data_IF_759450642966
#
_entry.id   IF_759450642966
#
_cell.length_a   1.000
_cell.length_b   1.000
_cell.length_c   1.000
_cell.angle_alpha   90.00
_cell.angle_beta   90.00
_cell.angle_gamma   90.00
#
_symmetry.space_group_name_H-M   'P 1'
#
loop_
_entity.id
_entity.type
_entity.pdbx_description
1 polymer ?
#
# COMPACT_ATOMS: atom_id res chain seq x y z
N UNK A 1 -15.18 21.70 10.84
CA UNK A 1 -15.47 21.10 9.72
C UNK A 1 -13.51 20.03 9.59
N UNK A 2 -13.97 18.75 9.87
CA UNK A 2 -12.83 18.06 9.25
C UNK A 2 -12.64 17.34 8.03
N UNK A 3 -11.83 18.47 7.62
CA UNK A 3 -11.86 18.18 5.78
C UNK A 3 -11.37 16.65 5.45
N UNK A 4 -11.66 16.06 4.60
CA UNK A 4 -11.45 14.72 3.65
C UNK A 4 -9.91 15.19 3.76
N UNK A 5 -8.75 15.37 4.56
CA UNK A 5 -7.59 15.24 4.63
C UNK A 5 -7.34 13.53 5.78
N UNK A 6 -6.83 12.85 5.26
CA UNK A 6 -5.57 12.36 4.11
C UNK A 6 -6.11 10.80 4.03
N UNK A 7 -6.88 10.83 2.58
CA UNK A 7 -7.20 9.51 1.85
C UNK A 7 -5.56 8.62 1.58
N UNK A 8 -4.39 9.60 2.22
CA UNK A 8 -3.04 8.77 2.19
C UNK A 8 -2.89 8.08 3.53
N UNK A 9 -3.71 8.80 4.13
CA UNK A 9 -3.02 8.21 5.95
C UNK A 9 -4.08 7.34 6.32
N UNK A 10 -5.30 6.95 5.37
CA UNK A 10 -6.48 6.52 5.74
C UNK A 10 -5.38 4.79 4.78
N UNK A 11 -5.17 5.13 4.15
CA UNK A 11 -4.34 4.58 3.20
C UNK A 11 -3.56 3.74 3.91
N UNK A 12 -2.09 3.81 4.33
CA UNK A 12 -1.40 3.70 5.21
C UNK A 12 -1.67 2.89 6.46
N UNK A 13 -3.16 3.43 6.99
CA UNK A 13 -3.61 3.03 8.69
C UNK A 13 -4.21 1.36 7.85
N UNK A 14 -5.00 1.38 6.82
CA UNK A 14 -5.72 0.20 6.23
C UNK A 14 -4.22 -1.03 5.80
N UNK A 15 -3.63 -0.61 4.78
CA UNK A 15 -2.06 -1.16 4.69
C UNK A 15 -1.59 -2.09 6.13
N UNK A 16 -1.28 -0.80 7.26
CA UNK A 16 -0.65 -1.15 8.38
C UNK A 16 -1.20 -2.50 9.39
N UNK A 17 -2.75 -1.83 9.26
CA UNK A 17 -3.69 -2.98 9.81
C UNK A 17 -3.81 -4.57 8.50
N UNK A 18 -4.09 -4.36 7.66
CA UNK A 18 -3.50 -6.06 6.93
C UNK A 18 -2.69 -6.39 7.40
N UNK A 19 -0.99 -5.93 7.32
CA UNK A 19 0.12 -6.18 7.02
C UNK A 19 0.21 -6.88 8.81
N UNK A 20 -0.01 -6.15 9.68
CA UNK A 20 0.22 -6.45 11.33
C UNK A 20 -0.81 -7.36 11.05
N UNK A 21 -1.37 -7.92 10.67
CA UNK A 21 -3.15 -8.94 10.91
C UNK A 21 -2.17 -9.99 10.19
N UNK A 22 -1.59 -10.21 8.71
CA UNK A 22 -0.68 -11.19 8.25
C UNK A 22 0.29 -11.16 8.94
N UNK A 23 1.31 -10.54 9.75
CA UNK A 23 2.53 -11.18 11.02
C UNK A 23 1.75 -11.57 11.98
N UNK A 24 0.73 -11.41 12.48
CA UNK A 24 0.20 -12.05 13.43
C UNK A 24 -0.54 -13.68 13.73
N UNK A 25 -0.68 -13.99 12.37
CA UNK A 25 -0.87 -15.32 11.99
C UNK A 25 -0.52 -16.10 11.99
N UNK A 26 1.32 -15.39 11.51
CA UNK A 26 2.10 -16.29 11.02
C UNK A 26 2.33 -16.18 9.56
N UNK A 27 2.40 -15.78 8.63
CA UNK A 27 2.03 -15.51 7.20
C UNK A 27 3.89 -15.28 7.31
N UNK A 28 4.08 -16.01 6.22
CA UNK A 28 5.61 -16.18 5.80
C UNK A 28 5.97 -14.44 4.83
N UNK A 29 7.47 -13.49 5.28
CA UNK A 29 7.06 -12.40 4.55
C UNK A 29 6.56 -12.46 3.04
N UNK A 30 6.65 -13.66 1.98
CA UNK A 30 6.75 -14.29 1.10
C UNK A 30 5.30 -13.89 0.61
N UNK A 31 4.04 -14.41 1.67
CA UNK A 31 2.78 -13.89 1.57
C UNK A 31 2.32 -12.62 2.05
N UNK A 32 3.31 -12.06 3.11
CA UNK A 32 2.73 -9.95 3.26
C UNK A 32 3.28 -9.79 2.13
N UNK A 33 3.89 -10.22 1.08
CA UNK A 33 4.56 -9.28 -0.08
C UNK A 33 3.37 -9.29 -1.29
N UNK A 34 2.92 -11.10 -1.23
CA UNK A 34 1.61 -11.02 -2.29
C UNK A 34 0.54 -10.21 -1.68
N UNK A 35 0.04 -10.11 -0.40
CA UNK A 35 -0.93 -9.70 0.32
C UNK A 35 -1.08 -8.06 0.10
N UNK A 36 0.56 -7.47 0.06
CA UNK A 36 0.97 -6.10 -0.47
C UNK A 36 0.43 -5.73 -1.77
N UNK A 37 1.11 -6.70 -2.69
CA UNK A 37 0.74 -6.45 -3.79
C UNK A 37 -1.12 -6.46 -4.29
N UNK A 38 -1.81 -7.24 -3.90
CA UNK A 38 -2.82 -7.17 -4.11
C UNK A 38 -3.73 -5.82 -3.04
N UNK A 39 -2.75 -5.46 -1.95
CA UNK A 39 -3.56 -4.21 -2.28
C UNK A 39 -3.28 -3.04 -2.79
N UNK A 40 -1.74 -3.31 -3.35
CA UNK A 40 -1.55 -2.39 -4.38
C UNK A 40 -2.23 -2.23 -5.95
N UNK A 41 -2.94 -3.46 -6.22
CA UNK A 41 -3.45 -3.66 -7.49
C UNK A 41 -5.46 -2.97 -7.12
N UNK A 42 -5.59 -2.77 -5.77
CA UNK A 42 -6.40 -2.02 -5.27
C UNK A 42 -6.33 -0.91 -4.88
N UNK A 43 -5.09 0.01 -5.14
CA UNK A 43 -4.81 1.24 -5.52
C UNK A 43 -4.94 1.77 -7.03
N UNK A 44 -5.05 0.60 -8.03
CA UNK A 44 -5.42 0.78 -9.16
C UNK A 44 -6.50 0.48 -9.37
N UNK A 45 -7.44 -0.11 -8.79
CA UNK A 45 -8.83 -0.23 -9.70
C UNK A 45 -9.88 0.62 -8.60
N UNK A 46 -9.37 0.96 -7.26
CA UNK A 46 -10.74 1.85 -6.57
C UNK A 46 -10.15 3.17 -6.11
N UNK A 47 -8.74 3.46 -6.06
CA UNK A 47 -8.12 5.12 -5.77
C UNK A 47 -8.12 5.69 -6.84
N UNK A 48 -9.30 6.95 -7.09
CA UNK A 48 -9.82 7.99 -8.20
C UNK A 48 -8.65 9.13 -7.47
N UNK A 49 -7.14 9.37 -7.99
CA UNK A 49 -6.53 9.83 -7.05
C UNK A 49 -6.47 11.24 -6.33
N UNK A 50 -6.91 11.33 -5.33
CA UNK A 50 -7.49 12.54 -4.87
C UNK A 50 -6.54 13.59 -4.68
N UNK A 51 -5.08 13.12 -4.39
CA UNK A 51 -4.24 14.00 -3.80
C UNK A 51 -3.05 13.81 -4.73
N UNK A 52 -2.00 14.51 -4.87
CA UNK A 52 -0.29 14.19 -5.91
C UNK A 52 0.15 13.33 -5.16
N UNK A 53 0.13 12.40 -4.15
CA UNK A 53 0.87 11.60 -3.79
C UNK A 53 0.54 10.13 -3.61
N UNK A 54 -0.82 10.35 -3.79
CA UNK A 54 -1.44 8.67 -3.95
C UNK A 54 -1.29 8.66 -5.75
N UNK A 55 -1.21 9.79 -6.94
CA UNK A 55 -1.13 10.32 -7.65
C UNK A 55 0.39 9.22 -8.04
N UNK A 56 1.76 9.60 -7.59
CA UNK A 56 3.06 9.55 -7.81
C UNK A 56 2.92 8.05 -7.81
N UNK A 57 2.05 7.77 -6.37
CA UNK A 57 2.60 6.02 -6.31
C UNK A 57 1.52 5.73 -7.01
N UNK A 58 0.59 5.76 -7.66
CA UNK A 58 0.20 4.97 -8.97
C UNK A 58 1.20 5.27 -10.29
N UNK A 59 1.42 5.96 -10.53
CA UNK A 59 2.61 6.54 -11.79
C UNK A 59 3.89 5.22 -11.76
N UNK A 60 4.08 5.48 -10.69
CA UNK A 60 5.37 4.64 -10.14
C UNK A 60 4.94 2.93 -10.11
N UNK A 61 4.32 2.67 -10.01
CA UNK A 61 2.87 1.31 -10.15
C UNK A 61 2.72 1.16 -10.92
N UNK A 62 2.37 1.98 -11.92
CA UNK A 62 2.10 1.81 -13.68
C UNK A 62 3.22 1.22 -14.37
N UNK A 63 4.51 1.83 -14.14
CA UNK A 63 5.42 1.39 -15.11
C UNK A 63 6.30 0.46 -14.21
N UNK A 64 5.99 -0.07 -13.43
CA UNK A 64 6.96 -0.94 -12.45
C UNK A 64 6.68 -2.77 -13.12
N UNK A 65 7.01 -2.97 -13.90
CA UNK A 65 6.98 -4.83 -13.64
C UNK A 65 6.71 -5.71 -12.31
N UNK A 66 6.40 -6.81 -12.26
CA UNK A 66 5.79 -7.78 -11.29
C UNK A 66 7.01 -7.77 -10.06
N UNK A 67 8.17 -7.67 -10.26
CA UNK A 67 9.28 -7.62 -9.23
C UNK A 67 9.18 -6.17 -8.74
N UNK A 68 9.13 -5.36 -9.45
CA UNK A 68 9.49 -3.64 -8.98
C UNK A 68 8.39 -3.21 -8.47
N UNK A 69 6.97 -3.99 -8.46
CA UNK A 69 5.70 -3.58 -7.88
C UNK A 69 5.54 -4.60 -6.54
N UNK A 70 5.92 -5.91 -6.47
CA UNK A 70 6.55 -6.41 -4.74
C UNK A 70 7.51 -6.03 -4.37
N UNK A 71 8.61 -4.94 -4.96
CA UNK A 71 9.47 -4.59 -3.84
C UNK A 71 8.82 -2.54 -3.39
N UNK A 72 8.39 -2.25 -4.60
CA UNK A 72 7.02 -0.89 -3.64
C UNK A 72 6.57 -1.22 -2.77
N UNK A 73 5.64 -2.31 -3.05
CA UNK A 73 5.15 -3.08 -2.08
C UNK A 73 5.56 -3.13 -0.81
N UNK A 74 7.01 -3.69 -0.69
CA UNK A 74 7.11 -4.37 0.32
C UNK A 74 7.98 -3.16 1.01
N UNK A 75 8.28 -1.56 0.61
CA UNK A 75 8.90 -0.30 0.57
C UNK A 75 7.61 0.32 1.35
N UNK A 76 6.30 0.00 1.00
CA UNK A 76 4.96 0.88 1.88
C UNK A 76 5.02 0.34 3.14
N UNK A 77 5.26 -1.17 3.24
CA UNK A 77 4.95 -2.17 4.31
C UNK A 77 5.97 -1.46 5.61
N UNK A 78 7.30 -1.11 5.27
CA UNK A 78 8.09 -0.84 5.95
C UNK A 78 8.20 0.71 6.17
N UNK A 79 7.50 1.93 5.31
CA UNK A 79 7.30 2.98 5.23
C UNK A 79 6.25 2.90 6.73
N UNK A 80 4.96 2.26 6.85
CA UNK A 80 4.19 2.54 7.29
C UNK A 80 4.69 1.59 8.63
N UNK A 81 4.85 0.88 8.72
CA UNK A 81 5.77 -0.07 9.99
C UNK A 81 6.79 1.51 10.79
N UNK A 82 7.52 2.45 10.09
CA UNK A 82 8.42 3.17 10.61
C UNK A 82 7.83 4.61 10.97
N UNK A 83 6.34 5.05 10.82
CA UNK A 83 5.50 6.24 10.60
C UNK A 83 4.90 6.19 11.95
#
# INVERSE_FOLDING_TARGET
>A
MATVLNNYDTWKHFLADRVEQAKKIGLSEEAISNLAFEIGSFLDEKVDPKNDEQRALKEIWDVGDEDERKTIARLMVKLVQNS
#
